data_IF_955663930338
#
_entry.id   IF_955663930338
#
_cell.length_a   1.000
_cell.length_b   1.000
_cell.length_c   1.000
_cell.angle_alpha   90.00
_cell.angle_beta   90.00
_cell.angle_gamma   90.00
#
_symmetry.space_group_name_H-M   'P 1'
#
loop_
_entity.id
_entity.type
_entity.pdbx_description
1 polymer ?
#
# COMPACT_ATOMS: atom_id res chain seq x y z
N UNK A 1 13.78 10.77 12.19
CA UNK A 1 14.25 10.94 11.12
C UNK A 1 12.80 10.61 10.35
N UNK A 2 12.75 11.50 9.01
CA UNK A 2 11.84 11.38 8.31
C UNK A 2 11.78 10.27 6.95
N UNK A 3 11.74 8.95 7.14
CA UNK A 3 11.81 8.10 5.75
C UNK A 3 11.80 7.25 5.82
N UNK A 4 10.04 6.74 6.61
CA UNK A 4 9.77 5.88 6.44
C UNK A 4 8.61 5.03 6.22
N UNK A 5 7.59 6.31 6.22
CA UNK A 5 6.22 6.16 5.76
C UNK A 5 5.37 7.30 6.01
N UNK A 6 5.64 8.29 4.71
CA UNK A 6 4.98 9.93 4.90
C UNK A 6 3.58 9.98 4.27
N UNK A 7 2.46 8.75 3.72
CA UNK A 7 1.86 8.46 3.32
C UNK A 7 0.96 7.23 3.70
N UNK A 8 0.89 7.67 4.84
CA UNK A 8 0.00 6.21 5.24
C UNK A 8 -1.69 6.67 4.91
N UNK A 9 -2.83 6.09 4.40
CA UNK A 9 -4.03 6.88 4.50
C UNK A 9 -4.25 6.93 5.94
N UNK A 10 -5.03 8.21 6.55
CA UNK A 10 -5.34 8.89 7.82
C UNK A 10 -6.52 8.32 7.82
N UNK A 11 -8.02 8.83 7.91
CA UNK A 11 -8.99 8.74 8.49
C UNK A 11 -9.81 8.41 7.03
N UNK A 12 -10.44 7.21 7.25
CA UNK A 12 -11.33 6.69 6.21
C UNK A 12 -12.73 6.23 6.15
N UNK A 13 -13.08 5.95 4.93
CA UNK A 13 -14.80 5.54 5.45
C UNK A 13 -14.33 4.19 5.35
N UNK A 14 -15.46 3.56 5.95
CA UNK A 14 -15.82 2.01 6.23
C UNK A 14 -15.65 0.76 4.70
N UNK A 15 -15.48 1.66 4.02
CA UNK A 15 -15.13 1.13 2.19
C UNK A 15 -14.40 1.31 2.28
N UNK A 16 -13.04 1.72 2.64
CA UNK A 16 -11.48 1.45 2.49
C UNK A 16 -11.31 0.27 3.17
N UNK A 17 -10.44 -0.56 2.30
CA UNK A 17 -10.01 -2.00 2.88
C UNK A 17 -8.69 -1.76 3.00
N UNK A 18 -7.63 -1.96 4.21
CA UNK A 18 -6.13 -2.34 4.00
C UNK A 18 -5.98 -3.55 3.88
N UNK A 19 -4.92 -3.41 2.40
CA UNK A 19 -4.48 -4.68 2.32
C UNK A 19 -3.14 -5.68 2.76
N UNK A 20 -2.43 -3.79 3.38
CA UNK A 20 -0.91 -4.55 3.84
C UNK A 20 -1.27 -3.58 5.25
N UNK A 21 -0.87 -4.13 6.52
CA UNK A 21 -0.25 -3.20 7.48
C UNK A 21 1.10 -3.83 8.02
N UNK A 22 1.76 -2.80 8.13
CA UNK A 22 3.12 -2.68 8.88
C UNK A 22 3.12 -3.04 10.14
N UNK A 23 4.18 -3.42 10.87
CA UNK A 23 4.18 -3.48 12.18
C UNK A 23 5.74 -3.36 12.03
N UNK A 24 5.85 -2.18 13.05
CA UNK A 24 7.24 -2.25 13.13
C UNK A 24 7.77 -2.66 14.52
N UNK A 25 9.02 -3.54 14.52
CA UNK A 25 10.10 -3.62 16.45
C UNK A 25 10.56 -2.69 17.21
N UNK A 26 10.28 -1.63 16.25
CA UNK A 26 11.31 -0.32 17.20
C UNK A 26 10.45 0.13 17.98
N UNK A 27 11.09 0.07 19.35
CA UNK A 27 10.14 0.42 20.41
C UNK A 27 9.52 1.81 20.89
N UNK A 28 9.93 3.24 19.89
CA UNK A 28 9.41 4.29 20.00
C UNK A 28 8.07 4.44 18.58
N UNK A 29 7.81 3.39 17.89
CA UNK A 29 7.40 3.14 16.62
C UNK A 29 5.99 1.66 16.89
N UNK A 30 5.96 1.09 18.20
CA UNK A 30 5.09 -0.09 17.94
C UNK A 30 4.05 0.09 17.59
N UNK A 31 3.20 -0.82 16.86
CA UNK A 31 1.98 -0.90 16.71
C UNK A 31 1.43 -0.97 15.24
N UNK A 32 0.56 -1.30 14.90
CA UNK A 32 0.37 -1.70 13.49
C UNK A 32 0.15 -0.76 12.84
N UNK A 33 0.70 -0.38 11.72
CA UNK A 33 0.60 0.69 10.76
C UNK A 33 -0.56 0.64 9.65
N UNK A 34 -1.81 0.86 9.34
CA UNK A 34 -2.25 1.06 8.56
C UNK A 34 -2.10 2.13 7.55
N UNK A 35 -2.86 1.69 6.02
CA UNK A 35 -3.10 2.67 5.00
C UNK A 35 -1.44 2.67 4.10
N UNK A 36 -1.02 2.15 4.01
CA UNK A 36 0.40 1.58 3.29
C UNK A 36 -0.17 0.91 1.96
N UNK A 37 -1.59 0.04 2.06
CA UNK A 37 -2.04 -0.42 0.69
C UNK A 37 -3.47 -0.39 0.83
N UNK A 38 -3.67 0.66 -0.03
CA UNK A 38 -5.41 0.31 0.56
C UNK A 38 -6.39 0.31 -0.57
N UNK A 39 -7.65 -0.44 -0.94
CA UNK A 39 -8.55 -0.29 -1.85
C UNK A 39 -9.76 -0.40 -1.31
N UNK A 40 -10.45 0.64 -2.44
CA UNK A 40 -12.16 0.60 -2.28
C UNK A 40 -12.18 0.23 -3.73
N UNK A 41 -13.45 -0.24 -3.80
CA UNK A 41 -14.57 -0.42 -4.69
C UNK A 41 -15.94 0.65 -5.50
N UNK A 42 -15.26 1.94 -5.69
CA UNK A 42 -16.34 2.86 -5.77
C UNK A 42 -17.34 2.61 -7.01
N UNK A 43 -18.54 2.05 -7.52
CA UNK A 43 -19.54 1.96 -8.24
C UNK A 43 -18.67 0.12 -8.87
N UNK A 44 -18.44 0.53 -9.69
CA UNK A 44 -18.08 -1.02 -10.77
C UNK A 44 -16.14 -1.12 -11.29
N UNK A 45 -15.73 0.11 -10.26
CA UNK A 45 -13.85 0.57 -10.81
C UNK A 45 -13.41 -0.32 -9.27
N UNK A 46 -12.43 -0.42 -9.63
CA UNK A 46 -11.33 -0.59 -8.44
C UNK A 46 -10.51 0.34 -8.33
N UNK A 47 -10.28 1.02 -6.88
CA UNK A 47 -9.26 2.04 -6.90
C UNK A 47 -8.52 1.73 -5.58
N UNK A 48 -7.30 1.81 -6.11
CA UNK A 48 -6.07 1.07 -4.95
C UNK A 48 -4.90 2.28 -4.75
N UNK A 49 -5.03 2.96 -3.41
CA UNK A 49 -4.19 3.63 -2.60
C UNK A 49 -2.68 2.77 -2.70
N UNK A 50 -1.28 3.30 -2.79
CA UNK A 50 -0.51 3.14 -2.71
C UNK A 50 0.29 4.38 -1.91
N UNK A 51 0.35 4.20 -0.48
CA UNK A 51 1.39 4.72 0.27
C UNK A 51 2.76 4.47 0.33
N UNK A 52 3.36 3.21 0.02
CA UNK A 52 4.70 2.14 -0.27
C UNK A 52 5.15 2.97 -1.05
N UNK A 53 6.87 3.12 -0.77
CA UNK A 53 7.70 4.22 -1.07
C UNK A 53 8.39 3.43 -2.53
N UNK A 54 7.24 2.83 -3.38
CA UNK A 54 7.65 2.18 -4.47
C UNK A 54 8.89 3.03 -5.81
N UNK A 55 8.70 4.50 -5.82
CA UNK A 55 9.68 4.90 -6.37
C UNK A 55 10.99 5.24 -5.71
N UNK A 56 11.01 4.84 -5.04
CA UNK A 56 12.79 4.54 -3.91
C UNK A 56 13.17 2.98 -4.22
N UNK A 57 11.92 2.26 -4.08
CA UNK A 57 12.56 0.32 -3.98
C UNK A 57 12.24 -0.31 -5.38
N UNK A 58 11.59 0.56 -6.75
CA UNK A 58 12.13 0.04 -8.00
C UNK A 58 13.37 0.07 -8.21
N UNK A 59 13.74 1.78 -7.98
CA UNK A 59 14.96 2.12 -8.70
C UNK A 59 16.10 1.08 -8.53
N UNK A 60 16.01 0.92 -6.60
CA UNK A 60 16.94 0.23 -6.10
C UNK A 60 17.07 -1.45 -5.88
N UNK A 61 16.31 -1.80 -7.42
CA UNK A 61 16.31 -3.16 -7.71
C UNK A 61 15.90 -4.55 -7.01
N UNK A 62 14.49 -3.53 -5.65
CA UNK A 62 13.84 -4.68 -4.69
C UNK A 62 12.74 -5.48 -5.17
N UNK A 63 12.75 -7.00 -5.27
CA UNK A 63 12.17 -7.87 -6.10
C UNK A 63 10.65 -7.69 -5.53
N UNK A 64 10.65 -7.70 -4.30
CA UNK A 64 9.26 -7.42 -4.07
C UNK A 64 8.52 -6.48 -4.69
N UNK A 65 8.90 -5.32 -4.88
CA UNK A 65 8.40 -3.76 -5.20
C UNK A 65 7.94 -4.15 -6.62
N UNK A 66 8.86 -4.86 -7.81
CA UNK A 66 8.61 -5.29 -8.92
C UNK A 66 7.38 -6.54 -8.64
N UNK A 67 7.20 -7.20 -8.73
CA UNK A 67 6.18 -8.34 -7.74
C UNK A 67 4.92 -7.68 -7.43
N UNK A 68 4.86 -6.88 -6.48
CA UNK A 68 4.08 -5.94 -6.06
C UNK A 68 3.25 -5.19 -7.03
N UNK A 69 4.06 -4.23 -8.10
CA UNK A 69 3.69 -4.06 -8.88
C UNK A 69 3.19 -4.27 -10.44
N UNK A 70 3.64 -5.75 -10.50
CA UNK A 70 2.88 -6.80 -11.59
C UNK A 70 2.12 -6.91 -10.88
N UNK A 71 1.77 -7.72 -9.58
CA UNK A 71 0.13 -7.38 -9.27
C UNK A 71 -0.84 -6.80 -9.16
N UNK A 72 -0.76 -5.62 -9.05
CA UNK A 72 -1.61 -4.41 -9.19
C UNK A 72 -2.02 -4.11 -10.30
N UNK A 73 -1.17 -4.16 -11.50
CA UNK A 73 -1.18 -3.92 -12.96
C UNK A 73 -2.46 -5.19 -13.30
N UNK A 74 -2.05 -6.34 -13.01
CA UNK A 74 -2.69 -7.79 -13.31
C UNK A 74 -4.30 -7.11 -12.74
N UNK A 75 -4.76 -7.12 -11.40
CA UNK A 75 -5.76 -6.83 -10.83
C UNK A 75 -6.73 -5.64 -12.13
N UNK A 76 -6.24 -5.32 -12.73
CA UNK A 76 -7.14 -5.16 -13.89
C UNK A 76 -7.62 -5.46 -15.36
N UNK A 77 -6.65 -6.53 -15.28
CA UNK A 77 -6.65 -7.60 -16.47
C UNK A 77 -7.53 -8.79 -16.12
N UNK A 78 -7.77 -9.14 -14.66
CA UNK A 78 -8.37 -10.56 -14.62
C UNK A 78 -9.89 -10.42 -14.60
N UNK A 79 -10.40 -9.01 -14.39
CA UNK A 79 -11.74 -9.08 -14.24
C UNK A 79 -12.66 -8.68 -15.30
N UNK A 80 -12.95 -9.59 -15.82
CA UNK A 80 -13.96 -10.62 -16.46
C UNK A 80 -14.87 -10.56 -15.80
#
# INVERSE_FOLDING_TARGET
MHERGLYFLGERDERYADLVELEDTFEYNLGLKRGALVEAQPGRGRWIYVGLGLWRQLPAGTTGAYALLANLLSLGAGGR
#
